data_IF_160603396267
#
_entry.id   IF_160603396267
#
_cell.length_a   1.000
_cell.length_b   1.000
_cell.length_c   1.000
_cell.angle_alpha   90.00
_cell.angle_beta   90.00
_cell.angle_gamma   90.00
#
_symmetry.space_group_name_H-M   'P 1'
#
loop_
_entity.id
_entity.type
_entity.pdbx_description
1 polymer ?
#
# COMPACT_ATOMS: atom_id res chain seq x y z
N UNK A 1 -38.78 -38.05 -8.32
CA UNK A 1 -39.64 -39.59 -7.37
C UNK A 1 -38.13 -39.45 -6.97
N UNK A 2 -38.40 -39.78 -4.60
CA UNK A 2 -38.39 -40.23 -4.03
C UNK A 2 -37.69 -38.28 -2.67
N UNK A 3 -38.12 -38.21 -1.96
CA UNK A 3 -37.94 -37.68 -1.10
C UNK A 3 -37.32 -38.64 -0.13
N UNK A 4 -36.50 -37.78 0.80
CA UNK A 4 -36.01 -38.38 2.19
C UNK A 4 -35.94 -37.38 3.29
N UNK A 5 -36.95 -37.42 4.15
CA UNK A 5 -36.78 -36.53 5.28
C UNK A 5 -36.29 -37.51 6.07
N UNK A 6 -34.89 -36.77 7.26
CA UNK A 6 -34.50 -37.26 8.95
C UNK A 6 -35.04 -36.78 9.77
N UNK A 7 -35.78 -37.25 10.66
CA UNK A 7 -36.27 -36.40 11.69
C UNK A 7 -35.76 -36.24 12.71
N UNK A 8 -35.09 -34.81 13.27
CA UNK A 8 -34.98 -34.45 14.87
C UNK A 8 -35.51 -35.39 15.81
N UNK A 9 -34.43 -35.93 16.79
CA UNK A 9 -35.15 -36.21 18.54
C UNK A 9 -34.77 -35.60 19.18
N UNK A 10 -35.04 -34.89 20.32
CA UNK A 10 -34.76 -33.53 21.15
C UNK A 10 -35.06 -34.99 22.59
N UNK A 11 -34.19 -34.79 23.17
CA UNK A 11 -34.04 -36.00 24.45
C UNK A 11 -33.95 -34.97 25.65
N UNK A 12 -35.07 -34.29 26.17
CA UNK A 12 -35.60 -33.91 27.60
C UNK A 12 -35.15 -34.37 28.67
N UNK A 13 -34.15 -33.94 29.61
CA UNK A 13 -34.53 -34.68 30.82
C UNK A 13 -34.68 -33.56 32.19
N UNK A 14 -35.58 -34.17 32.69
CA UNK A 14 -36.14 -33.39 34.30
C UNK A 14 -35.83 -33.99 35.11
N UNK A 15 -35.02 -33.08 36.00
CA UNK A 15 -34.91 -33.99 37.12
C UNK A 15 -35.72 -33.32 38.29
N UNK A 16 -36.39 -34.08 39.27
CA UNK A 16 -37.31 -33.76 39.99
C UNK A 16 -36.77 -33.82 41.50
N UNK A 17 -36.65 -32.69 42.15
CA UNK A 17 -36.39 -32.37 43.64
C UNK A 17 -37.38 -32.81 44.69
N UNK A 18 -37.02 -34.03 45.48
CA UNK A 18 -38.10 -34.01 46.54
C UNK A 18 -37.61 -33.84 47.87
N UNK A 19 -38.17 -33.01 48.76
CA UNK A 19 -38.07 -32.27 49.67
C UNK A 19 -39.27 -33.90 50.94
N UNK A 20 -38.11 -34.03 51.46
CA UNK A 20 -38.92 -34.83 53.02
C UNK A 20 -37.80 -34.22 54.19
N UNK A 21 -39.07 -33.65 54.75
CA UNK A 21 -39.27 -33.10 56.51
C UNK A 21 -39.48 -33.83 57.41
N UNK A 22 -38.25 -34.58 58.61
CA UNK A 22 -38.62 -34.94 59.77
C UNK A 22 -38.49 -34.34 60.66
N UNK A 23 -39.00 -34.09 61.58
CA UNK A 23 -38.59 -33.31 63.06
C UNK A 23 -38.96 -34.52 64.51
N UNK A 24 -37.83 -34.67 64.94
CA UNK A 24 -38.21 -35.27 66.47
C UNK A 24 -37.34 -34.43 67.30
N UNK A 25 -37.94 -33.87 68.37
CA UNK A 25 -37.56 -33.26 69.62
C UNK A 25 -35.99 -33.77 70.94
N UNK A 26 -35.93 -32.37 71.11
CA UNK A 26 -35.62 -32.10 72.62
C UNK A 26 -34.52 -33.41 73.91
N UNK A 27 -32.94 -33.04 73.87
CA UNK A 27 -33.30 -33.09 74.80
C UNK A 27 -31.92 -32.43 75.38
N UNK A 28 -31.82 -31.24 76.56
CA UNK A 28 -31.15 -30.55 77.12
C UNK A 28 -29.75 -31.34 77.68
N UNK A 29 -28.74 -30.83 77.27
CA UNK A 29 -27.30 -30.72 78.62
C UNK A 29 -26.21 -29.71 77.99
N UNK A 30 -26.24 -28.81 79.26
CA UNK A 30 -24.88 -27.52 79.41
C UNK A 30 -23.80 -28.52 78.62
N UNK A 31 -22.75 -27.81 77.77
CA UNK A 31 -21.47 -27.71 78.28
C UNK A 31 -20.99 -26.91 77.41
N UNK A 32 -20.13 -26.07 77.91
CA UNK A 32 -18.79 -24.50 77.75
C UNK A 32 -18.92 -24.35 76.22
N UNK A 33 -18.75 -23.14 75.95
CA UNK A 33 -18.21 -22.12 75.27
C UNK A 33 -16.63 -22.81 74.67
N UNK A 34 -16.30 -23.61 73.72
CA UNK A 34 -14.97 -23.00 72.97
C UNK A 34 -14.79 -22.58 71.91
N UNK A 35 -14.65 -21.33 72.00
CA UNK A 35 -14.68 -20.13 71.03
C UNK A 35 -13.43 -20.66 70.20
N UNK A 36 -14.16 -21.33 68.76
CA UNK A 36 -13.33 -21.42 67.61
C UNK A 36 -13.20 -20.05 67.08
N UNK A 37 -11.51 -19.72 66.76
CA UNK A 37 -11.15 -18.34 65.84
C UNK A 37 -11.85 -18.77 64.19
N UNK A 38 -12.68 -17.86 63.76
CA UNK A 38 -12.86 -17.74 62.52
C UNK A 38 -11.95 -17.85 62.04
N UNK A 39 -11.79 -18.87 60.64
CA UNK A 39 -10.97 -18.75 59.87
C UNK A 39 -11.94 -17.91 58.85
N UNK A 40 -10.65 -16.89 58.73
CA UNK A 40 -10.69 -16.15 57.32
C UNK A 40 -10.74 -16.65 56.21
N UNK A 41 -11.45 -16.79 55.59
CA UNK A 41 -11.62 -16.92 54.02
C UNK A 41 -10.65 -16.55 53.21
N UNK A 42 -9.61 -17.23 52.65
CA UNK A 42 -8.60 -16.36 51.97
C UNK A 42 -9.09 -15.64 50.72
N UNK A 43 -8.90 -14.31 51.17
CA UNK A 43 -9.26 -13.02 49.62
C UNK A 43 -8.63 -13.45 48.71
N UNK A 44 -9.64 -14.10 47.77
CA UNK A 44 -9.57 -14.17 46.07
C UNK A 44 -9.20 -13.02 45.29
N UNK A 45 -7.78 -13.01 45.17
CA UNK A 45 -6.63 -12.15 44.36
C UNK A 45 -7.51 -12.40 43.34
N UNK A 46 -8.42 -11.47 42.37
CA UNK A 46 -8.89 -11.35 41.30
C UNK A 46 -7.76 -11.58 40.19
N UNK A 47 -7.57 -12.38 39.20
CA UNK A 47 -6.57 -13.14 38.55
C UNK A 47 -6.41 -11.39 37.34
N UNK A 48 -5.24 -11.42 37.20
CA UNK A 48 -4.99 -10.25 36.49
C UNK A 48 -5.51 -10.21 35.07
N UNK A 49 -6.19 -9.15 34.55
CA UNK A 49 -7.38 -9.39 33.08
C UNK A 49 -6.02 -9.50 32.19
N UNK A 50 -6.06 -10.37 31.13
CA UNK A 50 -5.46 -10.13 30.07
C UNK A 50 -5.15 -9.15 29.35
N UNK A 51 -3.75 -8.82 29.04
CA UNK A 51 -3.03 -7.61 28.37
C UNK A 51 -3.68 -7.74 26.94
N UNK A 52 -3.95 -6.74 26.56
CA UNK A 52 -4.88 -6.72 25.11
C UNK A 52 -3.82 -6.66 23.98
N UNK A 53 -4.30 -7.61 23.13
CA UNK A 53 -3.47 -7.61 21.89
C UNK A 53 -3.03 -6.38 20.89
N UNK A 54 -2.07 -6.61 20.69
CA UNK A 54 -1.28 -6.00 19.90
C UNK A 54 -1.03 -6.39 18.35
N UNK A 55 -1.25 -5.88 17.32
CA UNK A 55 -0.96 -6.08 16.02
C UNK A 55 -0.05 -4.88 15.58
N UNK A 56 0.61 -5.42 14.27
CA UNK A 56 1.60 -4.65 14.09
C UNK A 56 1.31 -4.55 12.13
N UNK A 57 1.20 -3.65 11.61
CA UNK A 57 1.51 -4.25 10.17
C UNK A 57 2.65 -2.82 9.52
N UNK A 58 3.56 -3.54 8.49
CA UNK A 58 4.57 -2.50 7.99
C UNK A 58 3.67 -2.83 6.45
N UNK A 59 3.16 -1.31 5.86
CA UNK A 59 3.20 -0.89 4.16
C UNK A 59 4.17 -0.67 3.53
N UNK A 60 4.86 -0.70 2.91
CA UNK A 60 5.73 0.37 1.92
C UNK A 60 5.58 0.57 0.80
N UNK A 61 5.11 1.82 0.13
CA UNK A 61 4.68 2.53 -0.74
C UNK A 61 5.31 3.12 -1.92
N UNK A 62 5.57 2.74 -3.61
CA UNK A 62 6.17 3.27 -4.14
C UNK A 62 5.50 3.78 -5.47
N UNK A 63 6.18 5.07 -5.54
CA UNK A 63 5.49 5.80 -7.52
C UNK A 63 5.86 4.88 -8.37
N UNK A 64 5.98 5.78 -9.65
CA UNK A 64 5.53 5.31 -10.60
C UNK A 64 6.15 3.93 -11.41
N UNK A 65 5.51 3.08 -12.10
CA UNK A 65 6.17 2.56 -12.22
C UNK A 65 6.07 1.86 -14.02
N UNK A 66 6.78 2.59 -14.64
CA UNK A 66 7.14 3.01 -15.78
C UNK A 66 7.73 2.25 -16.86
N UNK A 67 7.66 1.56 -18.09
CA UNK A 67 7.87 0.62 -18.92
C UNK A 67 8.66 1.48 -20.60
N UNK A 68 9.57 2.70 -20.77
CA UNK A 68 9.32 3.60 -21.80
C UNK A 68 10.47 2.38 -22.91
N UNK A 69 10.50 2.72 -24.34
CA UNK A 69 10.99 2.12 -25.20
C UNK A 69 12.90 1.86 -24.71
N UNK A 70 13.51 2.13 -23.83
CA UNK A 70 14.94 2.10 -23.83
C UNK A 70 14.79 1.13 -22.65
N UNK A 71 13.78 0.71 -21.88
CA UNK A 71 13.41 -0.23 -20.91
C UNK A 71 13.36 -1.65 -21.57
N UNK A 72 12.15 -1.35 -22.64
CA UNK A 72 11.76 -2.78 -23.48
C UNK A 72 13.28 -3.36 -24.06
N UNK A 73 14.03 -1.86 -25.10
CA UNK A 73 15.33 -2.75 -25.54
C UNK A 73 16.69 -3.05 -24.46
N UNK A 74 16.52 -2.33 -23.23
CA UNK A 74 17.32 -3.76 -22.33
C UNK A 74 16.69 -4.97 -21.74
N UNK A 75 15.52 -4.94 -21.71
CA UNK A 75 14.63 -6.19 -21.17
C UNK A 75 14.59 -7.13 -21.96
N UNK A 76 14.84 -7.03 -23.65
CA UNK A 76 14.88 -7.59 -24.66
C UNK A 76 15.92 -8.89 -25.07
N UNK A 77 15.64 -10.02 -24.72
CA UNK A 77 16.33 -11.03 -25.00
C UNK A 77 16.07 -11.19 -26.83
N UNK A 78 17.13 -11.34 -27.71
CA UNK A 78 16.72 -11.42 -29.01
C UNK A 78 17.26 -13.09 -29.01
N UNK A 79 18.19 -13.69 -28.48
CA UNK A 79 18.45 -15.40 -28.48
C UNK A 79 16.85 -16.06 -28.26
N UNK A 80 16.24 -15.68 -27.50
CA UNK A 80 14.96 -16.38 -26.92
C UNK A 80 13.53 -15.78 -27.28
N UNK A 81 13.35 -14.69 -28.09
CA UNK A 81 12.77 -13.78 -28.70
C UNK A 81 11.51 -13.28 -26.93
N UNK A 82 12.30 -13.09 -25.82
CA UNK A 82 11.76 -12.63 -24.56
C UNK A 82 11.65 -11.30 -24.05
N UNK A 83 11.14 -10.62 -22.93
CA UNK A 83 11.47 -9.82 -22.14
C UNK A 83 11.71 -10.48 -20.87
N UNK A 84 12.88 -9.62 -19.77
CA UNK A 84 13.16 -9.88 -18.93
C UNK A 84 13.43 -8.77 -17.80
N UNK A 85 12.25 -8.74 -17.30
CA UNK A 85 12.52 -7.24 -16.63
C UNK A 85 13.15 -7.43 -14.74
N UNK A 86 13.21 -8.92 -14.50
CA UNK A 86 13.79 -9.07 -12.70
C UNK A 86 15.35 -8.40 -12.58
N UNK A 87 16.16 -7.84 -13.30
CA UNK A 87 17.34 -7.20 -13.15
C UNK A 87 17.00 -5.95 -12.92
N UNK A 88 16.33 -5.44 -13.05
CA UNK A 88 15.66 -4.37 -12.90
C UNK A 88 14.91 -3.53 -11.60
N UNK A 89 14.95 -4.75 -10.54
CA UNK A 89 14.33 -4.44 -8.88
C UNK A 89 15.28 -5.39 -8.26
N UNK A 90 16.04 -6.25 -8.66
CA UNK A 90 16.85 -7.17 -7.94
C UNK A 90 17.96 -6.62 -6.91
N UNK A 91 17.69 -5.35 -6.87
CA UNK A 91 18.85 -4.54 -5.73
C UNK A 91 17.77 -4.37 -4.47
N UNK A 92 16.43 -3.86 -4.99
CA UNK A 92 15.51 -3.39 -3.98
C UNK A 92 14.68 -4.41 -3.70
N UNK A 93 14.62 -5.68 -4.15
CA UNK A 93 13.46 -6.78 -3.79
C UNK A 93 13.85 -7.16 -2.33
N UNK A 94 14.94 -7.54 -2.24
CA UNK A 94 15.04 -7.54 -0.54
C UNK A 94 14.66 -6.66 0.53
N UNK A 95 14.83 -5.28 0.02
CA UNK A 95 14.18 -4.22 0.85
C UNK A 95 12.25 -4.18 0.27
N UNK A 96 11.99 -4.38 -0.47
CA UNK A 96 10.31 -5.07 -0.24
C UNK A 96 9.65 -5.40 0.62
N UNK A 97 10.56 -6.82 0.02
CA UNK A 97 10.56 -8.03 1.22
C UNK A 97 10.80 -8.09 2.44
N UNK A 98 10.95 -6.94 2.99
CA UNK A 98 10.98 -6.06 4.63
C UNK A 98 9.36 -5.70 5.24
N UNK A 99 8.43 -5.69 4.70
CA UNK A 99 7.32 -4.76 4.74
C UNK A 99 6.37 -6.36 4.30
N UNK A 100 5.01 -6.00 5.24
CA UNK A 100 3.99 -6.96 4.99
C UNK A 100 3.10 -6.64 3.59
N UNK A 101 3.13 -5.55 3.31
CA UNK A 101 2.34 -5.34 2.17
C UNK A 101 3.51 -4.18 1.25
N UNK A 102 3.20 -4.53 -0.05
CA UNK A 102 3.85 -3.34 -1.28
C UNK A 102 3.00 -3.19 -2.27
N UNK A 103 2.84 -1.33 -2.24
CA UNK A 103 1.90 -1.08 -2.94
C UNK A 103 2.94 -0.04 -4.52
N UNK A 104 2.40 -0.05 -5.51
CA UNK A 104 3.14 1.08 -6.63
C UNK A 104 2.02 1.38 -7.81
N UNK A 105 2.35 2.11 -8.28
CA UNK A 105 1.02 2.70 -9.38
C UNK A 105 1.65 2.39 -10.86
N UNK A 106 1.10 1.49 -11.11
CA UNK A 106 1.60 0.65 -12.96
C UNK A 106 0.67 1.43 -13.42
N UNK A 107 2.12 2.07 -14.12
CA UNK A 107 2.08 3.46 -14.68
C UNK A 107 2.09 3.25 -16.43
N UNK A 108 1.23 2.03 -16.81
CA UNK A 108 1.08 0.85 -18.26
C UNK A 108 0.06 0.30 -18.72
N UNK A 109 0.23 -0.21 -19.74
CA UNK A 109 -0.89 -1.25 -20.23
C UNK A 109 0.13 -2.63 -20.16
N UNK A 110 -0.82 -3.73 -19.87
CA UNK A 110 -0.56 -5.31 -20.10
C UNK A 110 -1.15 -5.49 -20.86
N UNK A 111 -1.19 -5.08 -22.72
CA UNK A 111 -2.06 -5.55 -23.38
C UNK A 111 -1.47 -6.45 -24.24
N UNK A 112 -1.02 -6.74 -24.14
CA UNK A 112 0.04 -8.38 -24.61
C UNK A 112 0.07 -7.38 -26.73
N UNK A 113 0.91 -8.80 -27.62
CA UNK A 113 1.17 -7.99 -28.43
C UNK A 113 0.14 -7.14 -29.33
N UNK A 114 -0.46 -7.22 -29.30
CA UNK A 114 -1.65 -7.12 -30.70
C UNK A 114 -1.53 -6.82 -31.87
N UNK A 115 -1.87 -5.83 -32.48
CA UNK A 115 -1.92 -4.96 -33.55
C UNK A 115 -0.37 -4.07 -33.64
N UNK A 116 -0.45 -3.86 -32.12
CA UNK A 116 0.22 -2.16 -32.12
C UNK A 116 1.88 -2.41 -31.07
N UNK A 117 2.03 -4.33 -30.98
CA UNK A 117 3.04 -4.30 -30.43
C UNK A 117 3.43 -3.55 -28.82
N UNK A 118 4.17 -3.78 -28.14
CA UNK A 118 5.09 -3.17 -27.12
C UNK A 118 5.87 -1.56 -27.41
N UNK A 119 5.38 -0.96 -26.93
CA UNK A 119 5.72 0.29 -26.91
C UNK A 119 5.82 1.41 -25.80
N UNK A 120 6.82 1.93 -25.51
CA UNK A 120 7.04 3.49 -24.79
C UNK A 120 5.95 4.35 -24.78
N UNK A 121 5.95 6.08 -24.65
CA UNK A 121 5.75 7.25 -24.62
C UNK A 121 5.48 6.93 -26.21
N UNK A 122 4.40 7.83 -26.59
CA UNK A 122 2.92 8.49 -25.49
C UNK A 122 2.01 7.40 -25.25
N UNK A 123 1.84 6.03 -25.77
CA UNK A 123 0.94 5.28 -25.38
C UNK A 123 1.81 4.05 -25.03
N UNK A 124 1.85 3.71 -23.48
CA UNK A 124 2.57 2.72 -23.11
C UNK A 124 1.83 0.96 -23.51
N UNK A 125 2.67 0.15 -23.49
CA UNK A 125 2.03 -1.05 -23.44
C UNK A 125 3.36 -2.22 -23.60
N UNK A 126 3.25 -2.79 -22.48
CA UNK A 126 4.76 -3.56 -21.65
C UNK A 126 4.11 -5.17 -21.43
N UNK A 127 5.31 -5.63 -22.13
CA UNK A 127 5.11 -7.06 -21.91
C UNK A 127 5.07 -7.68 -20.36
N UNK A 128 3.61 -9.08 -20.01
CA UNK A 128 3.07 -9.38 -19.35
C UNK A 128 4.76 -9.58 -18.21
N UNK A 129 5.72 -9.83 -18.35
CA UNK A 129 6.65 -10.64 -17.50
C UNK A 129 7.65 -9.23 -17.13
N UNK A 130 6.73 -8.00 -17.52
CA UNK A 130 7.35 -6.94 -16.33
C UNK A 130 6.26 -7.06 -15.31
N UNK A 131 4.93 -7.67 -15.06
CA UNK A 131 4.23 -7.49 -14.03
C UNK A 131 4.72 -9.11 -13.24
N UNK A 132 5.00 -9.98 -13.67
CA UNK A 132 5.85 -10.81 -13.02
C UNK A 132 7.42 -10.57 -12.15
N UNK A 133 7.72 -9.76 -13.21
CA UNK A 133 9.13 -9.25 -12.07
C UNK A 133 9.06 -8.37 -11.10
N UNK A 134 7.61 -7.40 -10.52
CA UNK A 134 7.27 -6.58 -9.55
C UNK A 134 6.70 -7.79 -9.26
N UNK A 135 6.01 -9.14 -9.10
CA UNK A 135 5.57 -9.39 -8.40
C UNK A 135 6.63 -10.27 -7.59
N UNK A 136 7.24 -10.79 -8.66
CA UNK A 136 9.34 -11.47 -7.70
C UNK A 136 9.72 -10.38 -7.02
N UNK A 137 9.50 -9.13 -7.17
CA UNK A 137 10.45 -8.04 -6.20
C UNK A 137 9.72 -8.04 -5.23
N UNK A 138 8.50 -8.34 -4.91
CA UNK A 138 7.89 -8.50 -3.38
C UNK A 138 6.44 -7.53 -3.77
N UNK A 139 6.23 -6.81 -4.72
CA UNK A 139 4.85 -6.14 -5.13
C UNK A 139 3.68 -6.97 -4.47
N UNK A 140 2.41 -6.36 -3.54
CA UNK A 140 1.05 -7.14 -3.75
C UNK A 140 0.08 -6.35 -4.06
N UNK A 141 0.25 -5.21 -4.65
CA UNK A 141 -0.75 -4.28 -4.94
C UNK A 141 -0.59 -2.88 -5.97
N UNK A 142 -1.04 -3.32 -7.05
CA UNK A 142 -0.99 -2.25 -8.26
C UNK A 142 -1.88 -1.15 -8.36
N UNK A 143 -2.09 -0.17 -8.25
CA UNK A 143 -3.06 0.92 -8.44
C UNK A 143 -2.89 1.35 -9.97
N UNK A 144 -4.49 1.09 -10.43
CA UNK A 144 -3.72 1.22 -12.28
C UNK A 144 -5.14 1.92 -12.62
N UNK A 145 -5.56 3.69 -11.96
CA UNK A 145 -5.85 4.49 -12.12
C UNK A 145 -4.95 5.50 -12.25
N UNK A 146 -4.81 5.83 -13.98
CA UNK A 146 -3.63 6.36 -13.95
C UNK A 146 -4.11 7.19 -15.88
N UNK A 147 -3.07 7.94 -15.97
CA UNK A 147 -3.45 9.05 -17.53
C UNK A 147 -3.20 8.02 -18.81
N UNK A 148 -2.42 6.94 -18.40
CA UNK A 148 -1.98 6.23 -19.03
C UNK A 148 -2.82 4.45 -19.07
N UNK A 149 -3.95 4.37 -18.18
CA UNK A 149 -4.81 3.30 -18.06
C UNK A 149 -5.30 3.09 -19.32
N UNK A 150 -5.81 4.11 -20.31
CA UNK A 150 -6.41 3.84 -21.56
C UNK A 150 -5.78 3.54 -22.58
N UNK A 151 -4.29 3.44 -22.48
CA UNK A 151 -3.44 3.60 -23.85
C UNK A 151 -3.88 2.50 -24.99
N UNK A 152 -4.43 1.91 -24.30
CA UNK A 152 -4.69 0.52 -25.71
C UNK A 152 -6.59 0.23 -24.95
N UNK A 153 -7.33 1.39 -25.02
CA UNK A 153 -8.64 1.38 -24.61
C UNK A 153 -9.16 0.45 -23.84
N UNK A 154 -9.85 0.02 -23.72
CA UNK A 154 -11.22 -0.57 -22.77
C UNK A 154 -10.89 -1.95 -22.69
N UNK A 155 -10.08 -2.30 -23.91
CA UNK A 155 -10.13 -4.15 -24.37
C UNK A 155 -8.60 -4.24 -23.49
N UNK A 156 -7.24 -2.99 -23.82
CA UNK A 156 -6.07 -3.22 -23.13
C UNK A 156 -6.39 -3.01 -21.49
N UNK A 157 -7.15 -1.88 -21.24
CA UNK A 157 -7.78 -1.95 -19.93
C UNK A 157 -8.26 -3.45 -19.02
N UNK A 158 -9.04 -4.09 -19.81
CA UNK A 158 -9.40 -5.09 -19.36
C UNK A 158 -8.13 -6.09 -19.35
N UNK A 159 -7.33 -6.11 -20.69
CA UNK A 159 -6.36 -7.58 -20.18
C UNK A 159 -5.49 -7.33 -19.18
N UNK A 160 -5.02 -5.87 -18.98
CA UNK A 160 -4.47 -5.37 -18.21
C UNK A 160 -4.93 -6.34 -16.50
N UNK A 161 -5.95 -5.55 -16.45
CA UNK A 161 -6.52 -6.70 -15.11
C UNK A 161 -6.34 -8.06 -14.82
N UNK A 162 -6.70 -8.56 -15.82
CA UNK A 162 -6.55 -10.25 -16.16
C UNK A 162 -5.13 -10.26 -16.13
N UNK A 163 -3.98 -9.65 -16.99
CA UNK A 163 -2.88 -10.29 -16.18
C UNK A 163 -2.87 -10.43 -14.44
N UNK A 164 -2.99 -9.00 -14.19
CA UNK A 164 -3.16 -9.17 -12.46
C UNK A 164 -3.85 -9.83 -11.79
N UNK A 165 -4.67 -9.95 -12.05
CA UNK A 165 -5.59 -11.36 -11.14
C UNK A 165 -5.09 -12.77 -11.52
N UNK A 166 -4.29 -13.19 -12.62
CA UNK A 166 -3.53 -14.47 -13.11
C UNK A 166 -2.45 -14.32 -12.05
N UNK A 167 -1.89 -13.35 -11.69
CA UNK A 167 -0.33 -12.89 -10.79
C UNK A 167 -0.73 -12.99 -9.86
N UNK A 168 -1.70 -12.59 -9.02
CA UNK A 168 -2.67 -12.67 -7.66
C UNK A 168 -2.40 -11.24 -7.02
N UNK A 169 -2.42 -10.37 -8.19
CA UNK A 169 -2.17 -8.65 -7.32
C UNK A 169 -3.52 -8.40 -7.03
N UNK A 170 -3.47 -7.70 -6.07
CA UNK A 170 -4.56 -6.59 -5.26
C UNK A 170 -4.55 -5.50 -6.22
N UNK A 171 -5.80 -4.70 -6.72
CA UNK A 171 -5.43 -3.72 -7.91
C UNK A 171 -6.67 -2.84 -7.62
N UNK A 172 -7.37 -1.35 -7.74
CA UNK A 172 -8.11 -0.88 -7.91
C UNK A 172 -7.89 0.61 -8.81
N UNK A 173 -9.41 0.82 -9.16
CA UNK A 173 -9.06 2.34 -9.82
C UNK A 173 -9.35 2.40 -11.52
N UNK A 174 -9.08 0.69 -12.07
CA UNK A 174 -9.92 0.42 -13.02
C UNK A 174 -10.66 -0.86 -13.02
N UNK A 175 -11.80 -1.09 -13.80
CA UNK A 175 -12.22 -2.09 -13.83
C UNK A 175 -12.95 -2.46 -14.69
N UNK A 176 -13.50 -3.93 -15.15
CA UNK A 176 -13.77 -4.74 -15.95
C UNK A 176 -15.42 -4.72 -16.13
N UNK A 177 -16.10 -4.05 -15.42
CA UNK A 177 -17.63 -4.17 -15.56
C UNK A 177 -17.95 -3.19 -14.06
N UNK A 178 -19.02 -3.20 -14.53
CA UNK A 178 -19.71 -1.98 -13.89
C UNK A 178 -20.20 -2.22 -12.19
N UNK A 179 -20.50 -3.80 -11.91
CA UNK A 179 -20.51 -4.76 -10.73
C UNK A 179 -18.94 -4.50 -10.25
N UNK A 180 -17.92 -4.49 -11.02
CA UNK A 180 -16.60 -4.92 -9.87
C UNK A 180 -16.02 -2.95 -9.49
N UNK A 181 -16.60 -2.19 -10.17
CA UNK A 181 -16.54 -1.03 -9.85
C UNK A 181 -17.03 -0.71 -8.42
N UNK A 182 -17.98 -1.14 -8.10
CA UNK A 182 -18.80 -1.56 -6.85
C UNK A 182 -18.68 -2.14 -5.84
N UNK A 183 -17.16 -2.73 -6.02
CA UNK A 183 -16.47 -3.35 -4.87
C UNK A 183 -15.11 -2.45 -4.65
N UNK A 184 -15.67 -1.82 -3.30
CA UNK A 184 -13.94 -0.97 -3.01
C UNK A 184 -12.74 -2.59 -2.74
N UNK A 185 -11.40 -2.52 -3.34
CA UNK A 185 -10.38 -3.70 -2.29
C UNK A 185 -9.90 -3.53 -0.95
N UNK A 186 -10.62 -4.47 -0.44
CA UNK A 186 -10.16 -4.68 0.77
C UNK A 186 -9.31 -6.02 1.18
N UNK A 187 -7.95 -5.54 1.68
CA UNK A 187 -7.00 -6.78 2.49
C UNK A 187 -7.01 -6.28 3.73
N UNK A 188 -6.42 -7.34 4.60
CA UNK A 188 -6.22 -7.63 5.58
C UNK A 188 -4.31 -8.21 6.11
N UNK A 189 -4.15 -7.38 6.71
CA UNK A 189 -2.59 -7.70 6.95
C UNK A 189 -2.24 -7.88 8.82
N UNK A 190 -2.30 -8.78 9.12
CA UNK A 190 -1.74 -9.09 10.94
C UNK A 190 -3.03 -8.60 11.40
N UNK A 191 -3.80 -8.99 11.08
CA UNK A 191 -5.35 -8.52 11.76
C UNK A 191 -5.86 -7.07 11.96
N UNK A 192 -5.34 -6.44 10.72
CA UNK A 192 -5.16 -4.86 10.85
C UNK A 192 -5.86 -4.77 9.33
N UNK A 193 -6.87 -4.35 9.22
CA UNK A 193 -8.03 -4.11 7.49
C UNK A 193 -7.47 -2.73 7.06
N UNK A 194 -7.97 -2.68 5.70
CA UNK A 194 -7.47 -1.57 4.88
C UNK A 194 -8.11 -1.82 3.67
N UNK A 195 -8.99 -0.98 3.41
CA UNK A 195 -9.85 -0.61 2.66
C UNK A 195 -8.47 0.57 1.06
N UNK A 196 -8.49 0.09 0.19
CA UNK A 196 -7.67 0.92 -0.56
C UNK A 196 -8.50 1.18 -1.74
N UNK A 197 -8.73 2.50 -2.33
CA UNK A 197 -9.08 3.34 -3.66
C UNK A 197 -8.33 4.28 -3.98
N UNK A 198 -8.71 4.40 -5.46
CA UNK A 198 -7.58 4.74 -6.15
C UNK A 198 -8.25 5.52 -7.37
N UNK A 199 -7.75 6.76 -7.77
CA UNK A 199 -8.19 7.92 -8.76
C UNK A 199 -6.94 8.63 -9.53
N UNK A 200 -7.38 8.66 -10.70
CA UNK A 200 -6.85 9.45 -12.07
C UNK A 200 -7.39 10.81 -12.74
N UNK A 201 -6.55 12.00 -12.89
CA UNK A 201 -6.93 13.36 -13.52
C UNK A 201 -7.76 12.79 -14.33
N UNK A 202 -7.22 11.70 -15.69
CA UNK A 202 -7.68 11.62 -16.58
C UNK A 202 -7.26 10.64 -17.44
N UNK A 203 -6.98 10.55 -18.77
CA UNK A 203 -6.85 9.31 -19.98
C UNK A 203 -5.84 9.94 -21.22
N UNK A 204 -4.89 10.93 -20.54
CA UNK A 204 -4.64 11.44 -21.74
C UNK A 204 -5.40 12.21 -22.92
N UNK A 205 -6.70 12.51 -22.88
CA UNK A 205 -7.43 12.89 -23.63
C UNK A 205 -7.84 11.48 -24.90
N UNK A 206 -7.64 10.40 -24.45
CA UNK A 206 -8.37 9.27 -24.75
C UNK A 206 -9.64 9.10 -24.29
N UNK A 207 -11.03 9.29 -25.34
CA UNK A 207 -11.80 9.17 -24.14
C UNK A 207 -12.50 8.10 -23.76
N UNK A 208 -13.21 8.03 -22.41
CA UNK A 208 -13.63 6.51 -22.59
C UNK A 208 -15.22 6.66 -23.09
N UNK A 209 -15.47 5.31 -23.31
CA UNK A 209 -16.74 5.24 -23.97
C UNK A 209 -17.74 5.55 -22.96
N UNK A 210 -18.98 6.15 -23.31
CA UNK A 210 -20.36 6.34 -22.29
C UNK A 210 -20.87 5.42 -21.75
N UNK A 211 -21.03 4.15 -22.38
CA UNK A 211 -21.19 2.40 -22.12
C UNK A 211 -19.98 2.16 -21.29
N UNK A 212 -18.83 2.42 -20.71
CA UNK A 212 -17.61 1.93 -20.14
C UNK A 212 -17.32 2.69 -19.29
N UNK A 213 -18.03 4.33 -18.65
CA UNK A 213 -18.09 4.89 -17.82
C UNK A 213 -17.05 4.43 -16.55
N UNK A 214 -18.10 3.16 -16.05
CA UNK A 214 -17.18 2.62 -14.57
C UNK A 214 -16.09 2.33 -14.84
N UNK A 215 -15.24 1.78 -15.90
CA UNK A 215 -14.22 1.34 -16.53
C UNK A 215 -12.99 2.17 -15.28
N UNK A 216 -12.93 3.26 -15.15
CA UNK A 216 -12.36 4.24 -14.49
C UNK A 216 -12.30 5.21 -13.79
N UNK A 217 -11.77 5.21 -12.16
CA UNK A 217 -12.48 5.95 -11.11
C UNK A 217 -11.83 7.44 -11.55
N UNK A 218 -12.49 8.28 -12.37
CA UNK A 218 -11.80 9.84 -12.43
C UNK A 218 -12.02 10.58 -11.26
N UNK A 219 -11.15 11.16 -10.90
CA UNK A 219 -11.29 12.68 -9.90
C UNK A 219 -11.72 13.66 -10.32
N UNK A 220 -12.95 13.33 -9.90
CA UNK A 220 -13.96 14.24 -9.34
C UNK A 220 -15.14 14.04 -7.81
N UNK A 221 -15.49 15.19 -7.66
CA UNK A 221 -16.12 14.89 -6.23
C UNK A 221 -17.23 13.73 -6.01
N UNK A 222 -17.99 13.95 -7.14
CA UNK A 222 -18.76 12.49 -7.03
C UNK A 222 -18.21 11.17 -6.87
N UNK A 223 -17.15 10.83 -7.63
CA UNK A 223 -16.41 9.36 -7.26
C UNK A 223 -15.88 9.04 -6.15
N UNK A 224 -15.00 10.75 -5.97
CA UNK A 224 -14.26 10.30 -4.59
C UNK A 224 -14.81 10.50 -3.52
N UNK A 225 -16.38 10.93 -3.20
CA UNK A 225 -17.11 10.90 -2.36
C UNK A 225 -18.09 9.53 -2.54
N UNK A 226 -18.08 8.64 -3.77
CA UNK A 226 -19.15 7.32 -3.56
C UNK A 226 -17.96 6.81 -3.29
N UNK A 227 -16.63 6.51 -3.96
CA UNK A 227 -15.32 5.54 -3.48
C UNK A 227 -15.37 5.39 -1.72
N UNK A 228 -15.03 6.89 -1.15
CA UNK A 228 -14.21 7.23 0.04
C UNK A 228 -15.89 6.88 1.34
N UNK A 229 -17.08 7.15 1.15
CA UNK A 229 -17.95 6.18 1.70
C UNK A 229 -18.22 4.59 1.59
N UNK A 230 -18.47 4.89 0.24
CA UNK A 230 -17.87 3.17 0.64
C UNK A 230 -17.49 1.94 1.20
N UNK A 231 -16.14 2.59 1.15
CA UNK A 231 -14.75 2.83 1.65
C UNK A 231 -15.28 2.59 3.21
N UNK A 232 -15.73 3.30 3.65
CA UNK A 232 -15.95 3.64 5.05
C UNK A 232 -17.17 2.91 6.07
N UNK A 233 -18.30 2.50 4.77
CA UNK A 233 -19.27 1.90 4.82
C UNK A 233 -18.68 0.13 5.53
N UNK A 234 -17.55 -0.29 4.90
CA UNK A 234 -16.92 -1.94 5.42
C UNK A 234 -16.70 -1.57 6.17
N UNK A 235 -15.83 -0.70 7.02
CA UNK A 235 -15.26 -0.50 8.65
C UNK A 235 -13.88 -0.99 8.48
N UNK A 236 -13.10 -0.72 7.52
CA UNK A 236 -11.87 -1.37 7.89
C UNK A 236 -11.29 0.17 8.58
N UNK A 237 -10.14 -0.57 9.09
CA UNK A 237 -9.19 -0.02 10.60
C UNK A 237 -8.41 1.18 9.89
N UNK A 238 -8.24 1.32 8.31
CA UNK A 238 -7.11 2.20 7.61
C UNK A 238 -7.85 2.02 6.17
N UNK A 239 -8.21 3.45 5.25
CA UNK A 239 -8.33 3.94 4.68
C UNK A 239 -7.42 4.88 3.77
N UNK A 240 -6.86 3.78 2.90
CA UNK A 240 -5.85 4.44 1.79
C UNK A 240 -6.68 5.01 0.23
N UNK A 241 -6.46 6.24 -0.25
CA UNK A 241 -6.21 6.64 -1.37
C UNK A 241 -5.33 7.26 -1.88
N UNK A 242 -5.33 6.40 -3.43
CA UNK A 242 -3.95 6.62 -3.99
C UNK A 242 -4.49 7.30 -5.38
N UNK A 243 -4.22 8.78 -5.03
CA UNK A 243 -4.47 9.59 -6.60
C UNK A 243 -3.60 9.98 -7.24
N UNK A 244 -4.08 9.62 -9.11
CA UNK A 244 -3.21 9.79 -9.81
C UNK A 244 -3.39 11.23 -10.29
N UNK A 245 -2.66 12.34 -10.12
CA UNK A 245 -2.73 13.71 -9.56
C UNK A 245 -1.39 14.75 -9.64
N UNK A 246 -1.64 15.47 -10.37
CA UNK A 246 -0.91 16.94 -10.00
C UNK A 246 -0.24 17.25 -11.31
N UNK A 247 0.54 18.08 -11.85
CA UNK A 247 1.60 18.71 -12.52
C UNK A 247 2.82 17.97 -13.03
N UNK A 248 2.82 17.59 -14.30
CA UNK A 248 4.22 16.69 -14.29
C UNK A 248 5.47 17.54 -13.97
N UNK A 249 6.54 17.52 -13.27
CA UNK A 249 7.86 17.97 -13.16
C UNK A 249 7.81 19.08 -12.27
N UNK A 250 6.64 19.33 -11.21
CA UNK A 250 6.29 20.54 -10.73
C UNK A 250 6.73 19.99 -8.90
N UNK A 251 7.91 20.69 -8.17
CA UNK A 251 8.18 19.85 -7.37
C UNK A 251 7.41 20.09 -5.63
N UNK A 252 6.40 21.03 -6.04
CA UNK A 252 5.19 21.50 -4.88
C UNK A 252 4.31 20.98 -5.33
N UNK A 253 3.09 20.91 -4.68
CA UNK A 253 1.86 20.53 -5.32
C UNK A 253 0.89 22.11 -5.15
N UNK A 254 0.48 22.32 -6.43
CA UNK A 254 -0.60 23.54 -6.46
C UNK A 254 -1.79 22.91 -5.03
N UNK A 255 -2.21 24.42 -4.80
CA UNK A 255 -3.34 24.47 -4.15
C UNK A 255 -4.62 23.49 -4.49
N UNK A 256 -5.02 23.28 -5.70
CA UNK A 256 -5.68 22.39 -6.28
C UNK A 256 -5.36 21.32 -6.20
N UNK A 257 -4.30 20.66 -6.12
CA UNK A 257 -3.66 19.52 -5.54
C UNK A 257 -3.99 19.38 -3.83
N UNK A 258 -3.94 20.01 -3.11
CA UNK A 258 -3.89 19.81 -1.65
C UNK A 258 -5.47 20.25 -1.59
N UNK A 259 -6.09 20.70 -2.24
CA UNK A 259 -7.47 20.66 -2.20
C UNK A 259 -7.88 19.01 -2.35
N UNK A 260 -7.88 18.46 -2.91
CA UNK A 260 -7.88 16.99 -3.47
C UNK A 260 -7.60 16.38 -1.79
N UNK A 261 -6.65 16.09 -1.53
CA UNK A 261 -6.22 15.55 -0.36
C UNK A 261 -7.08 15.82 0.74
N UNK A 262 -7.48 17.09 1.00
CA UNK A 262 -8.21 17.70 1.87
C UNK A 262 -9.12 17.04 2.23
N UNK A 263 -9.99 17.30 0.71
CA UNK A 263 -11.62 16.53 0.18
C UNK A 263 -11.46 15.20 0.61
N UNK A 264 -10.72 14.35 0.54
CA UNK A 264 -10.63 12.39 0.36
C UNK A 264 -9.83 12.33 2.16
N UNK A 265 -9.48 13.33 2.82
CA UNK A 265 -9.36 13.34 4.20
C UNK A 265 -10.83 13.67 4.48
N UNK A 266 -11.52 14.40 4.36
CA UNK A 266 -12.95 14.79 5.15
C UNK A 266 -13.82 14.06 4.78
N UNK A 267 -13.73 12.88 3.76
CA UNK A 267 -14.67 11.98 3.68
C UNK A 267 -14.28 10.64 3.98
N UNK A 268 -12.82 10.42 4.54
CA UNK A 268 -12.54 9.32 6.17
C UNK A 268 -11.35 8.65 5.31
N UNK A 269 -10.39 9.06 3.80
CA UNK A 269 -9.19 8.77 4.26
C UNK A 269 -8.43 8.78 5.46
N UNK A 270 -7.33 7.84 5.76
CA UNK A 270 -6.45 8.01 6.66
C UNK A 270 -4.79 8.52 5.99
N UNK A 271 -5.08 7.61 5.15
CA UNK A 271 -3.36 8.37 4.17
C UNK A 271 -3.86 8.68 2.23
N UNK A 272 -3.14 9.36 2.03
CA UNK A 272 -3.34 10.06 0.75
C UNK A 272 -1.70 9.43 0.36
N UNK A 273 -1.89 9.19 -0.80
CA UNK A 273 -0.51 8.73 -1.44
C UNK A 273 -0.43 8.92 -2.88
N UNK A 274 -0.32 9.88 -3.33
CA UNK A 274 -0.55 10.56 -4.58
C UNK A 274 1.05 9.69 -5.62
N UNK A 275 0.40 9.88 -6.85
CA UNK A 275 1.80 9.74 -7.87
C UNK A 275 0.95 10.80 -9.44
N UNK A 276 2.27 10.98 -10.45
CA UNK A 276 1.81 11.70 -11.70
C UNK A 276 3.04 13.02 -12.02
N UNK A 277 3.33 13.63 -11.17
CA UNK A 277 4.25 14.61 -11.25
C UNK A 277 5.86 14.00 -11.51
N UNK A 278 5.77 12.30 -11.65
CA UNK A 278 7.40 11.79 -12.02
C UNK A 278 8.41 12.67 -11.19
N UNK A 279 8.54 13.45 -9.89
CA UNK A 279 9.12 14.15 -9.34
C UNK A 279 8.86 14.12 -7.93
N UNK A 280 9.33 13.52 -6.78
CA UNK A 280 9.22 14.26 -5.33
C UNK A 280 8.33 15.08 -4.75
N UNK A 281 7.73 15.08 -3.96
CA UNK A 281 7.21 16.34 -3.31
C UNK A 281 7.13 16.03 -2.12
N UNK A 282 6.57 17.44 -1.60
CA UNK A 282 6.70 17.09 0.11
C UNK A 282 5.44 15.97 1.19
N UNK A 283 5.64 16.01 1.97
CA UNK A 283 5.11 14.62 2.87
C UNK A 283 4.55 15.62 4.19
N UNK A 284 3.46 15.59 4.13
CA UNK A 284 2.96 16.08 5.95
C UNK A 284 1.92 15.36 6.47
N UNK A 285 2.09 15.13 7.79
CA UNK A 285 1.03 14.74 8.83
C UNK A 285 0.04 16.05 8.81
N UNK A 286 -1.08 15.75 8.51
CA UNK A 286 -2.38 16.94 9.03
C UNK A 286 -3.62 16.57 10.21
N UNK A 287 -4.08 17.21 10.77
CA UNK A 287 -5.25 17.01 11.83
C UNK A 287 -6.09 17.35 11.25
N UNK A 288 -7.03 16.50 10.75
CA UNK A 288 -8.71 16.76 10.40
C UNK A 288 -9.36 16.58 11.79
N UNK A 289 -10.84 17.38 11.70
CA UNK A 289 -11.97 17.50 12.54
C UNK A 289 -13.05 16.64 11.95
N UNK A 290 -13.35 15.25 12.46
CA UNK A 290 -14.28 14.73 11.64
C UNK A 290 -15.80 15.39 11.91
N UNK A 291 -16.69 14.63 11.57
CA UNK A 291 -18.22 15.00 11.60
C UNK A 291 -18.79 15.01 13.59
N UNK A 292 -17.78 14.12 13.87
CA UNK A 292 -18.46 14.42 16.00
C UNK A 292 -17.59 15.22 16.27
N UNK A 293 -16.37 16.15 15.99
CA UNK A 293 -15.72 17.18 16.29
C UNK A 293 -14.05 16.55 16.87
N UNK A 294 -14.04 15.32 16.92
CA UNK A 294 -12.79 14.43 17.35
C UNK A 294 -11.60 14.97 16.28
N UNK A 295 -10.63 15.06 17.10
CA UNK A 295 -9.34 15.18 15.78
C UNK A 295 -9.07 13.96 15.20
N UNK A 296 -8.33 13.64 13.94
CA UNK A 296 -7.87 12.14 13.50
C UNK A 296 -6.47 12.68 12.58
N UNK A 297 -5.08 12.42 13.40
CA UNK A 297 -4.00 12.45 12.23
C UNK A 297 -4.11 11.24 11.47
N UNK A 298 -3.55 12.68 9.97
CA UNK A 298 -4.10 11.84 8.72
C UNK A 298 -2.75 12.21 8.22
N UNK A 299 -2.04 11.43 6.66
CA UNK A 299 -0.74 11.53 6.43
C UNK A 299 -0.72 11.75 4.68
N UNK A 300 -0.07 12.77 4.14
CA UNK A 300 -0.34 12.94 2.95
C UNK A 300 1.46 12.91 2.37
N UNK A 301 1.51 12.03 1.59
CA UNK A 301 2.78 12.02 0.23
C UNK A 301 2.33 12.75 -1.13
N UNK A 302 2.14 13.69 -1.80
CA UNK A 302 1.90 14.56 -2.58
C UNK A 302 2.05 14.16 -3.80
N UNK A 303 3.62 13.29 -4.09
CA UNK A 303 4.00 12.72 -5.12
C UNK A 303 4.89 11.64 -4.67
N UNK A 304 5.49 10.56 -4.79
CA UNK A 304 6.26 9.51 -4.60
C UNK A 304 7.51 9.44 -5.99
N UNK A 305 7.61 10.19 -7.00
CA UNK A 305 8.10 10.28 -8.22
C UNK A 305 7.69 9.04 -8.74
N UNK A 306 9.04 9.04 -9.31
CA UNK A 306 9.35 7.78 -10.63
C UNK A 306 10.08 6.68 -9.18
N UNK A 307 9.68 5.48 -8.90
CA UNK A 307 10.04 4.55 -9.00
C UNK A 307 11.22 3.90 -10.14
N UNK A 308 10.88 3.68 -11.71
CA UNK A 308 11.23 3.05 -12.44
C UNK A 308 10.54 3.63 -13.55
N UNK A 309 11.78 4.34 -14.26
CA UNK A 309 11.44 5.01 -15.60
C UNK A 309 12.50 5.18 -16.40
N UNK A 310 12.67 5.91 -17.66
CA UNK A 310 13.54 6.18 -18.24
C UNK A 310 13.87 7.39 -18.60
N UNK A 311 13.11 8.52 -17.52
CA UNK A 311 13.30 9.93 -17.47
C UNK A 311 14.44 10.00 -17.22
N UNK A 312 15.40 11.16 -18.19
CA UNK A 312 16.25 11.44 -17.59
C UNK A 312 16.69 13.47 -17.22
N UNK A 313 15.59 13.77 -17.07
CA UNK A 313 15.89 15.15 -16.90
C UNK A 313 15.50 15.15 -15.14
N UNK A 314 17.09 15.62 -14.58
CA UNK A 314 17.01 15.56 -12.83
C UNK A 314 15.56 16.55 -12.40
N UNK A 315 14.92 15.98 -11.64
CA UNK A 315 15.40 15.25 -10.47
C UNK A 315 14.26 13.50 -11.12
N UNK A 316 14.02 13.70 -11.74
CA UNK A 316 13.20 12.42 -12.36
C UNK A 316 13.37 10.70 -12.19
N UNK A 317 14.51 10.52 -12.12
CA UNK A 317 15.37 9.35 -11.66
C UNK A 317 15.77 9.50 -10.33
N UNK A 318 14.96 10.04 -8.90
CA UNK A 318 14.98 10.26 -7.99
C UNK A 318 13.92 9.87 -7.24
N UNK A 319 13.34 8.59 -6.28
CA UNK A 319 12.34 7.75 -5.69
C UNK A 319 12.90 7.93 -4.50
N UNK A 320 11.61 7.03 -3.95
CA UNK A 320 11.49 6.24 -2.66
C UNK A 320 11.00 5.31 -2.19
N UNK A 321 10.89 4.38 -1.59
CA UNK A 321 10.28 3.51 -0.74
C UNK A 321 10.03 4.43 0.72
N UNK A 322 8.49 4.48 0.55
CA UNK A 322 7.93 5.11 1.81
C UNK A 322 7.41 4.19 2.83
N UNK A 323 7.57 3.73 4.00
CA UNK A 323 7.70 2.92 5.08
C UNK A 323 6.28 3.52 5.95
N UNK A 324 5.46 2.66 6.16
CA UNK A 324 3.97 2.84 6.63
C UNK A 324 3.69 2.03 7.97
N UNK A 325 4.14 2.29 9.05
CA UNK A 325 4.01 1.17 10.28
C UNK A 325 2.48 1.49 10.82
N UNK A 326 1.98 0.55 11.41
CA UNK A 326 0.65 0.76 11.64
C UNK A 326 1.06 0.06 13.15
N UNK A 327 -0.20 0.52 14.15
CA UNK A 327 -0.15 -0.56 15.55
C UNK A 327 -1.54 -0.55 15.59
N UNK A 328 -2.16 -1.77 16.04
CA UNK A 328 -3.46 -1.85 16.30
C UNK A 328 -3.73 -2.63 17.70
N UNK A 329 -3.83 -2.13 18.81
CA UNK A 329 -4.10 -2.43 20.11
C UNK A 329 -5.80 -2.61 20.40
N UNK A 330 -5.98 -4.23 20.66
CA UNK A 330 -7.24 -4.19 20.84
C UNK A 330 -8.37 -3.74 22.21
N UNK A 331 -9.33 -3.28 21.17
CA UNK A 331 -10.37 -2.52 21.69
C UNK A 331 -9.81 -0.65 21.52
N UNK A 332 -8.78 -0.44 20.54
CA UNK A 332 -8.43 0.63 20.63
C UNK A 332 -8.37 1.00 18.74
N UNK A 333 -8.60 2.66 18.39
CA UNK A 333 -8.42 2.61 17.17
C UNK A 333 -6.89 2.33 16.50
N UNK A 334 -6.52 1.76 15.41
CA UNK A 334 -6.00 1.91 14.57
C UNK A 334 -5.15 3.12 14.29
N UNK A 335 -3.35 3.23 14.47
CA UNK A 335 -2.57 4.27 14.40
C UNK A 335 -1.63 4.11 13.46
N UNK A 336 -1.20 4.91 12.81
CA UNK A 336 -0.18 5.22 11.86
C UNK A 336 1.03 5.68 12.95
N UNK A 337 1.96 4.65 13.31
CA UNK A 337 3.03 4.93 14.77
C UNK A 337 4.31 5.26 13.82
N UNK A 338 4.46 5.28 12.75
CA UNK A 338 5.41 5.68 11.95
C UNK A 338 5.81 5.26 10.74
N UNK A 339 6.18 7.15 10.19
CA UNK A 339 6.28 6.90 8.29
C UNK A 339 7.89 7.38 8.53
N UNK A 340 8.44 6.41 7.40
CA UNK A 340 9.94 6.68 6.86
C UNK A 340 10.07 6.11 5.49
N UNK A 341 11.42 6.23 5.00
CA UNK A 341 11.71 6.08 3.47
C UNK A 341 12.73 5.59 3.73
N UNK A 342 13.00 5.11 1.87
CA UNK A 342 14.34 4.75 1.92
C UNK A 342 14.74 5.56 0.36
N UNK A 343 15.42 6.04 0.14
CA UNK A 343 15.95 6.51 -0.58
C UNK A 343 16.30 5.53 -2.24
N UNK A 344 15.92 5.84 -3.52
CA UNK A 344 16.42 4.79 -4.77
C UNK A 344 17.05 5.77 -5.81
N UNK A 345 17.65 5.66 -6.48
CA UNK A 345 17.83 6.08 -7.86
C UNK A 345 18.10 5.27 -9.33
N UNK A 346 17.29 5.67 -9.92
CA UNK A 346 17.19 4.34 -11.18
C UNK A 346 18.49 5.04 -12.16
N UNK A 347 19.58 4.08 -12.04
CA UNK A 347 20.69 3.49 -12.89
C UNK A 347 19.85 3.68 -14.50
N UNK A 348 20.64 4.34 -15.75
CA UNK A 348 20.08 4.05 -16.74
C UNK A 348 21.18 3.51 -17.73
N UNK A 349 22.63 3.43 -17.25
CA UNK A 349 23.43 2.92 -18.26
C UNK A 349 24.65 2.62 -17.44
N UNK A 350 25.02 0.69 -17.87
CA UNK A 350 26.38 0.65 -17.69
C UNK A 350 27.91 1.80 -17.88
N UNK A 351 29.05 1.06 -17.41
CA UNK A 351 29.97 1.78 -17.93
C UNK A 351 30.60 1.53 -19.14
N UNK A 352 30.04 0.72 -20.04
CA UNK A 352 30.25 0.59 -21.09
C UNK A 352 29.36 1.49 -22.24
N UNK A 353 28.15 2.09 -21.11
CA UNK A 353 27.64 2.76 -22.31
C UNK A 353 26.45 1.75 -22.63
N UNK A 354 25.90 0.87 -22.64
CA UNK A 354 24.56 -0.31 -22.39
C UNK A 354 24.02 0.56 -21.70
N UNK A 355 22.24 0.38 -22.61
CA UNK A 355 21.16 0.36 -21.65
C UNK A 355 21.51 -0.75 -20.17
N UNK A 356 20.86 -0.14 -19.00
CA UNK A 356 20.78 -0.98 -17.77
C UNK A 356 19.76 -0.39 -16.88
N UNK A 357 18.82 -0.20 -17.29
CA UNK A 357 17.67 0.73 -16.44
C UNK A 357 17.45 0.02 -15.01
N UNK A 358 17.80 -0.27 -13.67
CA UNK A 358 17.54 -0.42 -12.77
C UNK A 358 17.43 0.50 -11.43
N UNK A 359 16.82 0.45 -10.40
CA UNK A 359 16.38 0.38 -9.36
C UNK A 359 17.62 0.19 -8.38
N UNK A 360 18.16 1.68 -7.52
CA UNK A 360 19.48 1.29 -6.89
C UNK A 360 18.84 1.76 -5.87
N UNK A 361 18.91 1.27 -4.42
CA UNK A 361 19.07 2.21 -3.03
C UNK A 361 20.23 3.00 -2.72
N UNK A 362 20.07 4.40 -2.55
CA UNK A 362 21.19 5.02 -2.78
C UNK A 362 22.16 4.78 -1.45
N UNK A 363 21.96 4.41 -0.46
CA UNK A 363 22.41 3.82 0.82
C UNK A 363 23.29 2.71 0.17
N UNK A 364 23.43 2.15 -0.44
CA UNK A 364 24.20 0.75 -0.79
C UNK A 364 25.24 1.07 -1.51
N UNK A 365 24.92 2.24 -2.08
CA UNK A 365 26.21 2.87 -3.53
C UNK A 365 27.04 3.81 -2.40
N UNK A 366 26.57 4.89 -1.95
CA UNK A 366 27.30 5.98 -1.25
C UNK A 366 27.78 5.71 0.01
N UNK A 367 27.57 3.86 0.35
CA UNK A 367 28.35 4.01 2.01
C UNK A 367 29.50 3.39 1.50
N UNK A 368 29.86 3.11 0.78
CA UNK A 368 31.31 2.14 0.07
C UNK A 368 31.72 2.40 -1.35
N UNK A 369 31.69 3.83 -2.28
CA UNK A 369 31.75 4.32 -3.42
C UNK A 369 32.20 3.63 -4.41
N UNK A 370 33.59 3.40 -3.65
CA UNK A 370 34.97 2.22 -4.46
C UNK A 370 34.23 0.89 -4.87
N UNK A 371 33.82 0.17 -3.83
CA UNK A 371 32.81 -1.23 -3.98
C UNK A 371 31.98 -1.48 -4.76
N UNK A 372 31.34 -0.03 -4.45
CA UNK A 372 29.53 -0.25 -5.63
C UNK A 372 30.04 0.35 -6.69
N UNK A 373 31.01 1.23 -7.07
CA UNK A 373 31.25 1.40 -8.30
C UNK A 373 31.49 0.08 -9.62
N UNK A 374 32.87 -0.67 -8.73
CA UNK A 374 33.02 -1.67 -9.61
C UNK A 374 31.44 -2.69 -9.83
N UNK A 375 30.74 -3.16 -8.34
CA UNK A 375 29.15 -4.05 -8.38
C UNK A 375 28.42 -3.78 -8.92
N UNK A 376 28.25 -2.26 -9.15
CA UNK A 376 27.28 -1.77 -9.79
C UNK A 376 27.71 -1.63 -11.30
N UNK A 377 28.31 -1.35 -11.65
CA UNK A 377 29.15 -0.22 -12.89
C UNK A 377 28.92 0.66 -13.10
N UNK A 378 28.95 1.64 -12.35
CA UNK A 378 28.73 2.70 -12.05
C UNK A 378 29.81 3.56 -12.98
N UNK A 379 29.67 4.89 -13.42
CA UNK A 379 30.85 6.22 -13.77
C UNK A 379 30.70 6.78 -12.47
N UNK A 380 31.98 7.98 -12.04
CA UNK A 380 31.97 8.90 -11.43
C UNK A 380 30.88 9.31 -11.29
N UNK A 381 29.91 9.94 -13.08
CA UNK A 381 28.92 10.59 -12.78
C UNK A 381 27.75 10.52 -12.06
N UNK A 382 27.69 9.09 -11.77
CA UNK A 382 26.48 8.51 -11.32
C UNK A 382 26.47 8.84 -9.81
N UNK A 383 27.61 8.31 -9.43
CA UNK A 383 28.10 8.93 -7.82
C UNK A 383 28.01 9.99 -7.62
N UNK A 384 28.43 11.45 -8.56
CA UNK A 384 28.27 12.51 -8.03
C UNK A 384 26.84 12.88 -8.37
N UNK A 385 25.83 12.47 -8.91
CA UNK A 385 24.49 12.58 -9.37
C UNK A 385 23.40 11.47 -8.36
N UNK A 386 23.64 10.79 -7.82
CA UNK A 386 23.48 10.11 -6.40
C UNK A 386 23.34 10.74 -5.11
N UNK A 387 24.78 11.38 -4.93
CA UNK A 387 25.00 12.33 -3.72
C UNK A 387 24.24 13.65 -3.65
N UNK A 388 23.78 14.34 -4.82
CA UNK A 388 22.81 15.13 -4.93
C UNK A 388 21.33 14.64 -4.99
N UNK A 389 20.50 13.40 -5.39
CA UNK A 389 19.80 12.96 -5.32
C UNK A 389 19.49 13.01 -3.81
N UNK A 390 20.32 12.07 -2.92
CA UNK A 390 20.27 12.16 -1.46
C UNK A 390 20.10 13.78 -0.89
N UNK A 391 20.65 14.34 -0.73
CA UNK A 391 20.46 15.80 -0.42
C UNK A 391 18.80 16.57 -0.75
N UNK A 392 18.30 16.70 -2.67
CA UNK A 392 17.02 16.97 -3.08
C UNK A 392 16.33 16.14 -2.30
N UNK A 393 16.21 14.43 -2.35
CA UNK A 393 15.31 14.05 -0.96
C UNK A 393 15.12 14.37 0.02
N UNK A 394 16.40 14.26 0.95
CA UNK A 394 16.46 14.80 2.65
C UNK A 394 15.50 16.27 2.56
N UNK A 395 15.62 17.32 1.35
CA UNK A 395 15.13 18.49 1.30
C UNK A 395 13.91 18.42 1.10
N UNK A 396 13.05 17.58 0.06
CA UNK A 396 12.09 17.07 -0.01
C UNK A 396 10.99 16.84 1.08
N UNK A 397 11.29 15.93 1.71
CA UNK A 397 10.85 15.61 2.33
C UNK A 397 11.41 15.42 3.98
N UNK A 398 12.24 16.20 4.31
CA UNK A 398 12.32 16.07 5.48
C UNK A 398 12.81 17.60 6.30
N UNK A 399 12.67 18.40 4.74
CA UNK A 399 12.62 20.17 5.25
C UNK A 399 14.08 20.28 5.43
N UNK A 400 14.98 19.59 5.14
CA UNK A 400 16.72 19.76 5.92
C UNK A 400 17.21 19.36 4.57
N UNK A 401 19.08 19.93 4.58
CA UNK A 401 19.68 19.30 3.93
C UNK A 401 20.07 18.70 4.84
N UNK A 402 20.35 17.21 4.01
CA UNK A 402 21.20 15.88 4.75
C UNK A 402 22.62 15.19 4.06
N UNK A 403 23.29 15.71 5.17
CA UNK A 403 24.64 15.51 4.41
C UNK A 403 25.13 14.17 4.63
N UNK A 404 26.23 13.64 3.83
CA UNK A 404 26.69 12.38 3.79
C UNK A 404 27.10 12.13 4.46
N UNK A 405 27.08 12.60 6.25
CA UNK A 405 27.98 12.30 7.07
C UNK A 405 26.90 11.33 8.08
N UNK A 406 25.69 12.09 7.60
CA UNK A 406 24.76 11.18 8.24
C UNK A 406 23.29 10.07 7.48
N UNK A 407 24.33 9.92 6.48
CA UNK A 407 23.89 8.71 4.98
C UNK A 407 23.38 7.54 6.53
N UNK A 408 22.01 7.02 6.00
CA UNK A 408 21.36 6.00 6.34
C UNK A 408 20.56 4.84 4.76
N UNK A 409 20.50 3.90 5.63
CA UNK A 409 19.47 2.97 4.70
C UNK A 409 17.64 4.42 4.75
N UNK A 410 17.56 4.09 5.96
CA UNK A 410 15.96 4.47 6.15
C UNK A 410 15.84 5.60 7.05
N UNK A 411 15.37 6.84 7.09
CA UNK A 411 14.92 8.10 7.52
C UNK A 411 13.40 7.81 8.23
N UNK A 412 13.21 8.60 9.03
CA UNK A 412 11.95 8.69 10.06
C UNK A 412 11.71 10.13 9.29
N UNK A 413 10.16 10.10 8.83
CA UNK A 413 9.47 11.29 8.87
C UNK A 413 9.04 11.84 9.94
N UNK A 414 9.07 12.81 10.84
CA UNK A 414 8.45 13.33 11.82
C UNK A 414 7.23 14.66 11.76
#
# INVERSE_FOLDING_TARGET
MKRVQIMLLLAFFMVIAACSNVQTTSDTQNKAEETNPAQEEPETVPEPEPEPEVYTAKITATGDLMVHDKQLLDAYNNQTDTYDFNFAFAKVAPLLSRADYTIGNLETTLAGLGTRGYTGYPEFNTPDSFAQALKNAGFDFLTTANNHSYDRRYDGLVQTLQVLDELGFGHAGTYSSAEAQNEVFMTEINNISFAIVSFTYGTNGIPVPEDKDYSINLLTEEVVKRELQEAKSLNPDIIIALPHMGNEYELIPNEQFVKWADLMFAEGADIVLASHPHVLQPVEYKYVTDENGEQRKVFVAYSLGNFISSQRTEPREAGVMLHLDFTKIEGQKTELTNVSYTPTWVQYRDRAGNYHIRVLPIYDVLQDVEAASEKYDLVAADIERMKRVHQEIGKTLLNRDLPLTELQMEYKIE
#
